data_IF_108182551330
#
_entry.id   IF_108182551330
#
_cell.length_a   1.000
_cell.length_b   1.000
_cell.length_c   1.000
_cell.angle_alpha   90.00
_cell.angle_beta   90.00
_cell.angle_gamma   90.00
#
_symmetry.space_group_name_H-M   'P 1'
#
loop_
_entity.id
_entity.type
_entity.pdbx_description
1 polymer ?
#
# COMPACT_ATOMS: atom_id res chain seq x y z
N UNK A 1 -60.24 18.97 -3.12
CA UNK A 1 -58.74 18.04 -4.76
C UNK A 1 -57.90 17.94 -3.93
N UNK A 2 -57.77 16.42 -3.29
CA UNK A 2 -56.39 16.80 -3.11
C UNK A 2 -55.66 15.49 -4.14
N UNK A 3 -55.04 15.71 -5.10
CA UNK A 3 -54.64 15.02 -6.13
C UNK A 3 -53.09 15.64 -6.49
N UNK A 4 -52.07 16.07 -5.47
CA UNK A 4 -50.27 15.80 -6.16
C UNK A 4 -49.20 14.97 -4.96
N UNK A 5 -49.65 14.10 -4.20
CA UNK A 5 -49.03 13.49 -3.02
C UNK A 5 -48.07 12.34 -4.04
N UNK A 6 -48.27 12.22 -5.13
CA UNK A 6 -47.55 10.86 -5.97
C UNK A 6 -46.08 11.09 -6.44
N UNK A 7 -45.68 12.01 -7.09
CA UNK A 7 -44.71 12.21 -7.98
C UNK A 7 -43.17 12.49 -7.84
N UNK A 8 -42.97 13.08 -6.43
CA UNK A 8 -41.56 13.73 -6.10
C UNK A 8 -40.81 12.48 -5.10
N UNK A 9 -41.00 11.45 -5.31
CA UNK A 9 -39.98 10.75 -4.63
C UNK A 9 -38.88 9.81 -5.39
N UNK A 10 -39.20 9.32 -6.84
CA UNK A 10 -38.33 8.64 -7.12
C UNK A 10 -37.10 9.82 -7.77
N UNK A 11 -37.13 11.25 -7.72
CA UNK A 11 -36.26 11.90 -8.48
C UNK A 11 -35.03 12.29 -6.85
N UNK A 12 -35.61 11.81 -5.75
CA UNK A 12 -34.63 11.61 -4.41
C UNK A 12 -33.34 10.52 -4.32
N UNK A 13 -34.31 9.35 -5.10
CA UNK A 13 -33.23 8.68 -4.30
C UNK A 13 -31.82 8.24 -5.89
N UNK A 14 -31.99 9.37 -6.98
CA UNK A 14 -31.02 8.74 -7.41
C UNK A 14 -29.89 9.70 -7.48
N UNK A 15 -29.93 10.83 -6.49
CA UNK A 15 -28.84 11.79 -6.26
C UNK A 15 -28.06 11.29 -5.29
N UNK A 16 -28.01 10.02 -4.30
CA UNK A 16 -26.94 9.08 -3.78
C UNK A 16 -26.43 7.54 -3.92
N UNK A 17 -26.67 7.40 -5.09
CA UNK A 17 -26.17 6.43 -5.61
C UNK A 17 -25.06 7.13 -6.63
N UNK A 18 -24.01 7.61 -5.61
CA UNK A 18 -22.54 7.12 -6.74
C UNK A 18 -21.89 6.36 -7.02
N UNK A 19 -21.68 5.95 -7.96
CA UNK A 19 -21.45 4.61 -8.72
C UNK A 19 -20.04 4.98 -8.46
N UNK A 20 -19.43 3.93 -7.94
CA UNK A 20 -18.30 4.32 -7.21
C UNK A 20 -17.36 3.26 -8.67
N UNK A 21 -16.67 3.35 -8.90
CA UNK A 21 -15.64 2.69 -9.98
C UNK A 21 -14.47 2.24 -9.09
N UNK A 22 -14.29 0.88 -9.25
CA UNK A 22 -13.67 0.28 -7.97
C UNK A 22 -12.24 0.32 -9.73
N UNK A 23 -11.10 0.76 -8.88
CA UNK A 23 -9.96 0.75 -9.41
C UNK A 23 -9.22 -0.40 -9.02
N UNK A 24 -8.89 -1.44 -10.11
CA UNK A 24 -7.96 -2.49 -9.45
C UNK A 24 -6.92 -1.97 -10.02
N UNK A 25 -5.65 -1.52 -9.31
CA UNK A 25 -4.46 -1.54 -9.46
C UNK A 25 -3.58 -2.84 -8.63
N UNK A 26 -3.31 -3.77 -9.38
CA UNK A 26 -2.77 -5.21 -8.50
C UNK A 26 -1.55 -5.04 -8.76
N UNK A 27 -0.62 -3.80 -8.73
CA UNK A 27 0.79 -3.86 -8.14
C UNK A 27 1.24 -2.25 -7.94
N UNK A 28 1.87 -1.98 -7.27
CA UNK A 28 2.56 -0.87 -6.97
C UNK A 28 4.24 -0.91 -7.11
N UNK A 29 5.05 -0.25 -7.94
CA UNK A 29 6.30 0.41 -8.94
C UNK A 29 6.59 1.45 -7.60
N UNK A 30 7.59 1.29 -6.99
CA UNK A 30 8.24 1.96 -5.94
C UNK A 30 9.81 2.32 -6.17
N UNK A 31 10.26 3.74 -6.77
CA UNK A 31 11.14 3.89 -7.23
C UNK A 31 12.04 5.11 -6.24
N UNK A 32 12.75 4.95 -5.89
CA UNK A 32 14.24 5.67 -5.05
C UNK A 32 14.87 5.70 -4.43
N UNK A 33 15.71 5.95 -3.24
CA UNK A 33 16.56 5.93 -2.61
C UNK A 33 16.37 5.01 -1.18
N UNK A 34 17.49 4.63 -0.57
CA UNK A 34 17.56 4.02 1.03
C UNK A 34 16.22 4.21 1.46
N UNK A 35 15.30 5.32 1.44
CA UNK A 35 14.45 6.07 2.14
C UNK A 35 12.72 5.00 1.80
N UNK A 36 13.34 4.55 0.11
CA UNK A 36 11.97 3.21 0.17
C UNK A 36 12.64 1.67 -0.17
N UNK A 37 13.45 1.86 -0.15
CA UNK A 37 14.66 0.74 -0.20
C UNK A 37 13.77 -0.94 0.72
N UNK A 38 13.36 -1.39 0.33
CA UNK A 38 12.55 -2.57 1.50
C UNK A 38 13.79 -3.50 1.55
N UNK A 39 15.07 -3.99 1.28
CA UNK A 39 16.32 -4.43 1.03
C UNK A 39 16.81 -4.87 -0.03
N UNK A 40 16.42 -4.29 -1.18
CA UNK A 40 16.44 -4.78 -2.76
C UNK A 40 18.11 -4.60 -3.06
N UNK A 41 18.93 -3.17 -2.74
CA UNK A 41 20.12 -3.00 -2.46
C UNK A 41 21.21 -4.03 -1.91
N UNK A 42 20.82 -4.24 -0.63
CA UNK A 42 21.43 -5.25 0.12
C UNK A 42 21.18 -6.51 -0.52
N UNK A 43 20.06 -7.05 -1.31
CA UNK A 43 19.85 -8.35 -1.66
C UNK A 43 20.39 -8.30 -3.27
N UNK A 44 20.50 -7.55 -3.98
CA UNK A 44 21.36 -6.85 -5.22
C UNK A 44 23.20 -7.74 -5.07
N UNK A 45 23.75 -6.72 -4.23
CA UNK A 45 24.72 -6.50 -3.70
C UNK A 45 25.77 -6.95 -2.98
N UNK A 46 25.01 -7.73 -2.24
CA UNK A 46 24.94 -8.63 -1.08
C UNK A 46 26.16 -7.83 0.35
N UNK A 47 25.59 -6.85 0.19
CA UNK A 47 26.15 -5.51 1.31
C UNK A 47 25.56 -6.31 2.14
N UNK A 48 26.57 -5.80 3.39
CA UNK A 48 25.92 -5.86 4.64
C UNK A 48 25.71 -5.08 5.19
N UNK A 49 24.62 -4.41 6.14
CA UNK A 49 24.29 -2.94 6.59
C UNK A 49 24.77 -3.19 8.29
N UNK A 50 25.83 -2.32 8.65
CA UNK A 50 25.89 -2.27 10.19
C UNK A 50 24.90 -1.97 10.91
N UNK A 51 24.43 -2.74 12.47
CA UNK A 51 23.60 -2.49 13.04
C UNK A 51 23.44 -1.06 13.52
N UNK A 52 22.46 -0.94 13.89
CA UNK A 52 20.81 -1.48 14.04
C UNK A 52 19.58 -1.54 13.06
N UNK A 53 20.68 -1.73 11.70
CA UNK A 53 19.34 -1.13 10.63
C UNK A 53 18.67 -1.96 10.54
N UNK A 54 17.82 -2.52 10.17
CA UNK A 54 16.65 -3.46 10.39
C UNK A 54 16.44 -4.07 11.01
N UNK A 55 16.97 -4.07 12.76
CA UNK A 55 16.77 -5.17 13.48
C UNK A 55 15.88 -4.42 14.64
N UNK A 56 15.82 -3.37 15.03
CA UNK A 56 15.02 -2.79 15.89
C UNK A 56 13.52 -3.47 15.97
N UNK A 57 12.86 -3.10 14.68
CA UNK A 57 11.45 -3.17 14.50
C UNK A 57 11.22 -4.89 13.84
N UNK A 58 11.57 -5.02 13.09
CA UNK A 58 11.82 -6.47 12.43
C UNK A 58 12.18 -7.54 13.32
N UNK A 59 13.17 -7.33 14.44
CA UNK A 59 13.71 -8.18 15.02
C UNK A 59 15.22 -9.35 14.52
N UNK A 60 15.08 -8.99 13.39
CA UNK A 60 16.50 -9.50 12.07
C UNK A 60 16.66 -8.35 11.44
N UNK A 61 18.15 -8.38 10.71
CA UNK A 61 18.29 -7.79 9.78
C UNK A 61 17.59 -7.42 8.55
N UNK A 62 16.62 -6.90 8.23
CA UNK A 62 15.83 -6.34 7.30
C UNK A 62 16.19 -6.21 5.81
N UNK A 63 17.87 -5.88 5.82
CA UNK A 63 18.25 -5.34 4.67
C UNK A 63 17.54 -3.76 4.29
N UNK A 64 17.27 -2.84 5.05
CA UNK A 64 16.66 -1.44 5.16
C UNK A 64 17.80 -0.84 5.91
N UNK A 65 18.04 0.27 5.04
CA UNK A 65 18.73 1.82 5.34
C UNK A 65 18.18 2.29 7.14
N UNK A 66 17.35 1.66 7.54
CA UNK A 66 16.80 2.12 8.77
C UNK A 66 16.11 0.90 9.60
N UNK A 67 15.49 1.66 10.97
CA UNK A 67 15.61 0.34 12.32
C UNK A 67 14.03 0.45 12.37
N UNK A 68 13.35 1.06 10.90
CA UNK A 68 11.57 0.84 11.44
C UNK A 68 11.06 0.46 10.32
N UNK A 69 9.72 1.22 9.72
CA UNK A 69 8.41 0.95 8.77
C UNK A 69 9.46 2.54 7.48
N UNK A 70 9.30 1.69 6.66
CA UNK A 70 9.11 3.10 5.57
C UNK A 70 8.06 3.38 5.51
N UNK A 71 7.89 4.75 5.00
CA UNK A 71 6.76 5.19 4.73
C UNK A 71 5.99 4.25 3.24
N UNK A 72 6.51 3.24 2.44
CA UNK A 72 6.07 2.51 1.72
C UNK A 72 5.49 1.56 2.22
N UNK A 73 5.54 1.06 3.63
CA UNK A 73 4.77 0.00 4.20
C UNK A 73 3.33 0.51 4.62
N UNK A 74 3.69 1.89 4.82
CA UNK A 74 2.01 2.48 5.38
C UNK A 74 1.05 2.46 4.08
N UNK A 75 1.86 2.73 2.87
CA UNK A 75 1.19 2.81 1.68
C UNK A 75 0.66 1.66 1.19
N UNK A 76 1.44 0.24 1.57
CA UNK A 76 1.14 -0.79 0.80
C UNK A 76 -0.17 -1.99 1.70
N UNK A 77 -0.58 -0.93 3.23
CA UNK A 77 -1.54 -1.49 4.22
C UNK A 77 -3.09 -0.75 3.68
N UNK A 78 -2.83 0.01 2.21
CA UNK A 78 -4.42 0.26 1.42
C UNK A 78 -4.41 -0.87 0.50
N UNK A 79 -6.39 -1.31 1.31
CA UNK A 79 -6.82 -2.70 1.08
C UNK A 79 -6.26 -2.84 -0.75
N UNK A 80 -6.33 -1.75 -1.34
CA UNK A 80 -5.98 -1.84 -3.21
C UNK A 80 -4.94 -2.07 -3.28
N UNK A 81 -3.47 -2.00 -2.36
CA UNK A 81 -2.32 -1.93 -2.99
C UNK A 81 -1.48 -3.41 -2.46
N UNK A 82 -1.27 -4.14 -3.03
CA UNK A 82 -0.67 -5.19 -3.14
C UNK A 82 1.05 -4.68 -3.36
N UNK A 83 1.76 -4.20 -2.42
CA UNK A 83 3.08 -3.78 -2.65
C UNK A 83 3.96 -5.23 -2.80
N UNK A 84 4.22 -5.52 -4.03
CA UNK A 84 5.24 -6.35 -4.25
C UNK A 84 6.33 -6.34 -3.98
N UNK A 85 6.64 -6.77 -3.20
CA UNK A 85 7.90 -7.19 -2.21
C UNK A 85 8.92 -7.50 -3.53
N UNK A 86 9.93 -6.52 -4.05
CA UNK A 86 10.44 -6.66 -5.45
C UNK A 86 12.04 -7.54 -4.52
N UNK A 87 11.83 -8.51 -4.15
CA UNK A 87 13.22 -9.05 -4.18
C UNK A 87 12.86 -10.81 -3.52
N UNK A 88 11.71 -11.50 -3.93
CA UNK A 88 11.25 -12.59 -3.83
C UNK A 88 11.19 -12.83 -2.91
N UNK A 89 9.90 -13.65 -1.79
CA UNK A 89 9.69 -15.06 -1.76
C UNK A 89 11.23 -16.07 -2.20
N UNK A 90 12.04 -15.59 -1.17
CA UNK A 90 13.46 -16.22 -1.02
C UNK A 90 13.89 -16.08 0.55
N UNK A 91 13.57 -17.40 1.10
CA UNK A 91 13.84 -18.41 1.80
C UNK A 91 12.76 -19.17 2.88
N UNK A 92 12.06 -20.15 2.09
CA UNK A 92 10.81 -20.83 2.72
C UNK A 92 9.43 -20.31 2.28
#
# INVERSE_FOLDING_TARGET
>A
MPYLEGKFKPLLAQWCSAKSIDFNYPAVFNFGDSNSDTGDLVAALGILLDPPNGQTYFKTPSGRFCDGRLIVDFLSKAPSLTLTHFFLDRLH
#
